data_IF_542761648803
#
_entry.id   IF_542761648803
#
_cell.length_a   1.000
_cell.length_b   1.000
_cell.length_c   1.000
_cell.angle_alpha   90.00
_cell.angle_beta   90.00
_cell.angle_gamma   90.00
#
_symmetry.space_group_name_H-M   'P 1'
#
loop_
_entity.id
_entity.type
_entity.pdbx_description
1 polymer ?
#
# COMPACT_ATOMS: atom_id res chain seq x y z
N UNK A 1 -47.39 58.30 13.99
CA UNK A 1 -46.17 57.56 14.65
C UNK A 1 -45.50 58.36 15.07
N UNK A 2 -44.69 58.51 16.46
CA UNK A 2 -43.63 59.47 16.52
C UNK A 2 -42.23 59.16 16.10
N UNK A 3 -41.28 59.47 15.33
CA UNK A 3 -40.04 59.14 14.59
C UNK A 3 -39.13 58.86 15.87
N UNK A 4 -39.25 59.37 17.13
CA UNK A 4 -38.43 58.95 18.26
C UNK A 4 -38.89 57.38 18.46
N UNK A 5 -40.38 57.28 18.44
CA UNK A 5 -40.69 55.69 18.71
C UNK A 5 -39.89 54.52 17.69
N UNK A 6 -39.84 54.78 15.99
CA UNK A 6 -39.91 54.34 15.27
C UNK A 6 -38.40 53.62 15.64
N UNK A 7 -37.66 55.01 15.63
CA UNK A 7 -35.92 54.44 16.10
C UNK A 7 -35.61 53.80 17.13
N UNK A 8 -36.14 54.18 18.11
CA UNK A 8 -36.02 53.16 19.37
C UNK A 8 -36.50 51.88 19.00
N UNK A 9 -37.79 51.15 18.37
CA UNK A 9 -38.33 50.25 18.36
C UNK A 9 -36.98 49.55 16.93
N UNK A 10 -36.73 50.02 16.66
CA UNK A 10 -35.76 49.69 15.31
C UNK A 10 -33.93 49.30 16.07
N UNK A 11 -33.93 50.01 17.33
CA UNK A 11 -32.70 49.62 17.45
C UNK A 11 -32.90 48.44 18.24
N UNK A 12 -33.86 48.21 19.19
CA UNK A 12 -33.93 46.98 19.67
C UNK A 12 -34.30 45.75 19.23
N UNK A 13 -35.06 45.64 17.73
CA UNK A 13 -35.36 45.03 16.63
C UNK A 13 -33.43 44.38 16.57
N UNK A 14 -32.87 44.97 16.19
CA UNK A 14 -31.04 44.83 15.58
C UNK A 14 -31.15 44.52 16.74
N UNK A 15 -30.78 45.29 17.73
CA UNK A 15 -30.16 44.39 19.26
C UNK A 15 -30.42 43.23 19.64
N UNK A 16 -31.76 42.75 19.09
CA UNK A 16 -32.19 41.44 19.66
C UNK A 16 -31.58 40.10 18.33
N UNK A 17 -31.36 40.72 17.03
CA UNK A 17 -30.74 40.01 16.13
C UNK A 17 -29.58 39.83 16.15
N UNK A 18 -28.73 40.23 17.22
CA UNK A 18 -27.46 40.79 17.25
C UNK A 18 -27.06 39.30 18.17
N UNK A 19 -27.84 39.37 18.54
CA UNK A 19 -27.56 38.37 20.40
C UNK A 19 -28.10 37.02 19.89
N UNK A 20 -29.23 37.24 19.05
CA UNK A 20 -29.60 35.83 18.34
C UNK A 20 -28.71 34.91 17.38
N UNK A 21 -27.62 36.07 16.94
CA UNK A 21 -27.02 35.46 15.66
C UNK A 21 -25.31 35.06 16.86
N UNK A 22 -25.37 35.43 17.61
CA UNK A 22 -24.31 35.53 18.72
C UNK A 22 -24.46 33.55 19.60
N UNK A 23 -25.64 33.61 19.72
CA UNK A 23 -26.59 31.49 20.30
C UNK A 23 -26.60 31.34 19.49
N UNK A 24 -26.30 31.24 18.34
CA UNK A 24 -26.77 30.14 17.35
C UNK A 24 -25.34 30.10 16.92
N UNK A 25 -24.18 30.85 16.55
CA UNK A 25 -23.25 30.47 16.56
C UNK A 25 -21.85 29.96 17.68
N UNK A 26 -22.31 30.77 18.79
CA UNK A 26 -21.82 29.75 20.32
C UNK A 26 -22.41 28.37 20.46
N UNK A 27 -23.18 27.85 19.88
CA UNK A 27 -24.20 26.68 19.44
C UNK A 27 -23.92 25.57 18.83
N UNK A 28 -23.29 26.20 17.37
CA UNK A 28 -22.78 25.91 16.33
C UNK A 28 -21.00 25.39 16.88
N UNK A 29 -20.53 26.22 17.27
CA UNK A 29 -18.91 25.68 17.59
C UNK A 29 -18.93 24.87 19.46
N UNK A 30 -20.14 24.74 20.15
CA UNK A 30 -20.01 24.19 21.06
C UNK A 30 -20.20 22.49 20.53
N UNK A 31 -21.04 22.20 19.98
CA UNK A 31 -21.41 21.37 18.78
C UNK A 31 -20.57 20.58 18.25
N UNK A 32 -19.54 21.43 17.32
CA UNK A 32 -18.34 20.98 16.72
C UNK A 32 -17.65 20.42 18.14
N UNK A 33 -17.12 21.00 18.88
CA UNK A 33 -16.36 20.76 20.48
C UNK A 33 -16.97 19.72 20.44
N UNK A 34 -17.93 18.96 20.59
CA UNK A 34 -18.42 18.36 21.87
C UNK A 34 -18.95 16.94 21.07
N UNK A 35 -19.21 17.47 19.42
CA UNK A 35 -19.15 16.26 18.39
C UNK A 35 -18.26 15.51 17.92
N UNK A 36 -16.77 15.60 18.37
CA UNK A 36 -15.85 15.55 17.89
C UNK A 36 -15.32 14.35 18.79
N UNK A 37 -15.52 12.87 18.07
CA UNK A 37 -14.87 11.82 19.25
C UNK A 37 -13.74 11.55 19.24
N UNK A 38 -12.78 11.72 20.56
CA UNK A 38 -11.45 11.43 20.84
C UNK A 38 -11.70 9.85 19.96
N UNK A 39 -10.59 9.89 18.69
CA UNK A 39 -10.12 8.37 18.16
C UNK A 39 -9.35 7.67 19.04
N UNK A 40 -10.19 6.65 19.11
CA UNK A 40 -9.41 5.59 20.31
C UNK A 40 -7.67 5.47 20.14
N UNK A 41 -7.16 5.32 20.96
CA UNK A 41 -5.71 5.22 20.67
C UNK A 41 -4.92 3.79 20.37
N UNK A 42 -6.13 2.65 19.38
CA UNK A 42 -5.92 1.47 19.55
C UNK A 42 -6.10 1.66 17.92
N UNK A 43 -5.47 2.29 17.02
CA UNK A 43 -5.29 2.24 15.54
C UNK A 43 -4.40 1.88 15.29
N UNK A 44 -3.99 0.97 14.47
CA UNK A 44 -2.57 0.81 13.78
C UNK A 44 -2.37 1.66 12.78
N UNK A 45 -1.17 2.33 12.77
CA UNK A 45 -1.13 3.74 12.02
C UNK A 45 -0.57 3.17 10.36
N UNK A 46 -0.83 2.70 9.65
CA UNK A 46 -0.59 2.36 8.46
C UNK A 46 0.27 3.59 7.32
N UNK A 47 1.42 3.27 7.17
CA UNK A 47 1.91 3.63 5.85
C UNK A 47 1.54 2.89 4.67
N UNK A 48 1.57 3.95 3.91
CA UNK A 48 1.79 3.25 2.30
C UNK A 48 2.74 3.38 1.85
N UNK A 49 3.14 2.17 1.22
CA UNK A 49 4.01 1.59 0.11
C UNK A 49 3.98 0.53 -0.74
N UNK A 50 4.71 0.90 -2.05
CA UNK A 50 4.94 0.12 -3.55
C UNK A 50 4.99 -1.40 -2.39
N UNK A 51 4.41 -2.69 -2.91
CA UNK A 51 4.53 -3.66 -2.68
C UNK A 51 4.88 -4.54 -3.89
N UNK A 52 6.50 -5.48 -4.36
CA UNK A 52 6.62 -5.82 -5.33
C UNK A 52 6.16 -7.71 -5.24
N UNK A 53 5.87 -8.23 -6.09
CA UNK A 53 5.68 -9.87 -5.86
C UNK A 53 6.44 -10.39 -7.79
N UNK A 54 7.26 -11.32 -7.31
CA UNK A 54 8.14 -11.38 -8.47
C UNK A 54 7.54 -13.19 -8.12
N UNK A 55 7.56 -13.65 -9.31
CA UNK A 55 6.97 -14.98 -9.83
C UNK A 55 8.27 -15.51 -10.62
N UNK A 56 9.47 -16.23 -10.04
CA UNK A 56 10.52 -16.98 -10.96
C UNK A 56 9.83 -18.31 -10.93
N UNK A 57 9.90 -18.90 -12.09
CA UNK A 57 9.50 -20.22 -12.57
C UNK A 57 10.88 -21.10 -12.36
N UNK A 58 11.16 -22.13 -12.44
CA UNK A 58 12.16 -23.34 -12.13
C UNK A 58 12.62 -23.96 -13.29
N UNK A 59 11.84 -23.49 -14.75
CA UNK A 59 12.56 -24.29 -15.95
C UNK A 59 13.22 -22.97 -16.76
N UNK A 60 13.85 -23.57 -18.20
CA UNK A 60 14.53 -22.65 -18.73
C UNK A 60 13.81 -21.85 -19.76
N UNK A 61 14.04 -21.11 -20.84
CA UNK A 61 13.06 -20.47 -21.93
C UNK A 61 12.56 -21.52 -22.37
N UNK A 62 13.14 -22.64 -22.78
CA UNK A 62 12.29 -23.67 -23.39
C UNK A 62 11.28 -24.32 -22.67
N UNK A 63 11.03 -24.26 -21.36
CA UNK A 63 10.42 -25.37 -20.30
C UNK A 63 10.94 -26.21 -20.00
N UNK A 64 12.18 -26.44 -19.96
CA UNK A 64 12.72 -27.60 -19.25
C UNK A 64 12.72 -27.44 -17.96
N UNK A 65 12.69 -28.05 -16.86
CA UNK A 65 12.75 -28.03 -15.98
C UNK A 65 14.51 -28.50 -15.65
N UNK A 66 14.98 -27.09 -15.16
CA UNK A 66 16.58 -27.81 -14.57
C UNK A 66 16.84 -27.32 -13.55
N UNK A 67 15.64 -27.20 -12.93
CA UNK A 67 16.15 -26.51 -11.09
C UNK A 67 14.81 -27.20 -10.26
N UNK A 68 15.75 -28.12 -9.37
CA UNK A 68 14.71 -27.44 -8.33
C UNK A 68 14.55 -26.48 -7.60
N UNK A 69 13.47 -26.64 -6.39
CA UNK A 69 13.26 -24.88 -6.16
C UNK A 69 14.33 -24.86 -4.76
N UNK A 70 15.17 -25.73 -4.68
CA UNK A 70 16.06 -25.62 -3.40
C UNK A 70 16.96 -25.01 -4.01
N UNK A 71 17.42 -25.73 -5.36
CA UNK A 71 18.90 -25.03 -6.36
C UNK A 71 18.12 -23.81 -7.08
N UNK A 72 16.86 -23.40 -7.19
CA UNK A 72 16.67 -21.99 -7.51
C UNK A 72 16.68 -21.12 -6.67
N UNK A 73 16.21 -21.35 -5.09
CA UNK A 73 16.38 -20.50 -4.14
C UNK A 73 17.92 -20.35 -3.89
N UNK A 74 18.61 -21.09 -3.71
CA UNK A 74 20.43 -20.74 -3.72
C UNK A 74 21.26 -20.15 -4.92
N UNK A 75 20.24 -20.39 -5.93
CA UNK A 75 20.88 -18.59 -6.82
C UNK A 75 19.79 -17.64 -6.64
N UNK A 76 18.83 -17.57 -6.40
CA UNK A 76 18.31 -16.12 -6.48
C UNK A 76 18.41 -15.66 -5.09
N UNK A 77 18.08 -16.58 -4.41
CA UNK A 77 18.36 -15.66 -2.82
C UNK A 77 19.58 -15.08 -2.55
N UNK A 78 21.05 -14.89 -3.14
CA UNK A 78 22.17 -14.45 -2.96
C UNK A 78 21.99 -13.14 -4.12
N UNK A 79 21.29 -13.00 -5.12
CA UNK A 79 20.71 -12.28 -6.02
C UNK A 79 19.82 -10.78 -5.58
N UNK A 80 18.89 -11.33 -4.80
CA UNK A 80 18.15 -10.66 -4.14
C UNK A 80 18.34 -9.79 -2.39
N UNK A 81 19.92 -10.97 -1.93
CA UNK A 81 20.75 -10.28 -1.05
C UNK A 81 21.79 -8.79 -1.36
N UNK A 82 22.02 -8.67 -2.66
CA UNK A 82 22.66 -7.90 -3.19
C UNK A 82 22.04 -6.17 -3.27
N UNK A 83 20.50 -6.58 -3.22
CA UNK A 83 20.06 -5.01 -3.96
C UNK A 83 18.62 -4.93 -2.72
N UNK A 84 18.39 -5.95 -1.52
CA UNK A 84 17.35 -5.33 -0.80
C UNK A 84 18.06 -5.99 0.33
N UNK A 85 17.47 -5.66 1.83
CA UNK A 85 17.93 -5.51 2.74
C UNK A 85 16.98 -6.82 3.49
N UNK A 86 15.96 -7.04 2.81
CA UNK A 86 15.05 -8.02 3.29
C UNK A 86 13.80 -8.69 2.17
N UNK A 87 13.45 -9.88 2.12
CA UNK A 87 12.28 -9.98 1.45
C UNK A 87 11.89 -11.33 2.16
N UNK A 88 10.45 -11.88 1.72
CA UNK A 88 9.94 -13.08 2.35
C UNK A 88 9.58 -13.93 0.90
N UNK A 89 10.12 -15.53 0.95
CA UNK A 89 10.04 -16.34 0.09
C UNK A 89 9.25 -17.53 -0.25
N UNK A 90 8.16 -17.36 -0.95
CA UNK A 90 7.36 -18.73 -1.22
C UNK A 90 7.86 -19.46 -1.86
N UNK A 91 7.01 -20.94 -1.99
CA UNK A 91 7.20 -21.82 -3.12
C UNK A 91 5.52 -22.31 -3.34
N UNK A 92 5.52 -22.22 -4.61
CA UNK A 92 4.13 -22.45 -5.29
C UNK A 92 4.88 -23.30 -6.73
N UNK A 93 3.47 -23.60 -7.38
CA UNK A 93 3.43 -24.65 -8.50
C UNK A 93 2.83 -23.74 -9.41
N UNK A 94 3.22 -23.21 -10.82
CA UNK A 94 3.02 -22.68 -11.75
C UNK A 94 2.13 -22.72 -12.88
N UNK A 95 1.58 -22.76 -13.83
CA UNK A 95 1.57 -22.93 -15.66
C UNK A 95 1.54 -22.26 -16.47
N UNK A 96 2.06 -22.17 -17.49
CA UNK A 96 2.34 -21.42 -18.63
C UNK A 96 1.75 -22.05 -20.04
N UNK A 97 1.53 -21.16 -20.51
CA UNK A 97 1.46 -21.60 -22.24
C UNK A 97 2.56 -20.91 -23.24
N UNK A 98 3.68 -21.99 -23.51
CA UNK A 98 4.64 -21.81 -24.42
C UNK A 98 3.66 -20.69 -26.07
N UNK A 99 4.10 -20.09 -27.22
CA UNK A 99 3.62 -19.46 -28.40
C UNK A 99 3.40 -20.54 -29.16
N UNK A 100 3.67 -21.74 -29.16
CA UNK A 100 3.29 -22.68 -29.45
C UNK A 100 2.13 -23.72 -29.26
N UNK A 101 1.77 -22.99 -28.18
CA UNK A 101 -0.27 -23.52 -27.51
C UNK A 101 0.25 -24.81 -26.54
N UNK A 102 1.39 -25.56 -25.96
CA UNK A 102 2.62 -26.44 -25.24
C UNK A 102 2.15 -25.83 -23.71
N UNK A 103 1.04 -26.33 -23.14
CA UNK A 103 1.69 -26.39 -21.55
C UNK A 103 2.36 -26.65 -21.04
N UNK A 104 3.10 -25.50 -20.05
CA UNK A 104 4.32 -26.12 -19.19
C UNK A 104 3.73 -26.40 -17.73
N UNK A 105 3.99 -27.00 -16.76
CA UNK A 105 3.75 -26.84 -15.41
C UNK A 105 5.13 -26.79 -14.38
N UNK A 106 5.35 -26.15 -13.99
CA UNK A 106 6.52 -25.76 -13.25
C UNK A 106 6.08 -25.65 -11.80
N UNK A 107 7.28 -25.53 -10.80
CA UNK A 107 7.55 -24.99 -9.95
C UNK A 107 8.05 -23.11 -10.09
N UNK A 108 7.21 -22.56 -8.55
CA UNK A 108 7.88 -21.41 -9.19
C UNK A 108 8.13 -20.92 -7.32
N UNK A 109 9.01 -19.54 -7.18
CA UNK A 109 9.70 -19.20 -6.29
C UNK A 109 8.95 -17.90 -6.09
N UNK A 110 8.17 -17.44 -5.21
CA UNK A 110 7.52 -16.25 -5.05
C UNK A 110 8.01 -15.33 -4.05
N UNK A 111 8.80 -14.23 -4.05
CA UNK A 111 9.38 -13.14 -3.59
C UNK A 111 8.80 -12.28 -3.12
N UNK A 112 8.46 -11.34 -2.20
CA UNK A 112 7.42 -10.69 -1.48
C UNK A 112 8.62 -9.44 -1.30
N UNK A 113 8.48 -8.23 -1.64
CA UNK A 113 9.24 -7.19 -1.50
C UNK A 113 8.72 -5.93 -0.90
N UNK A 114 8.44 -5.35 0.05
CA UNK A 114 8.17 -4.22 0.67
C UNK A 114 9.92 -3.30 0.66
N UNK A 115 9.59 -1.96 1.08
CA UNK A 115 10.27 -0.66 0.92
C UNK A 115 11.32 -0.83 -0.63
N UNK A 116 11.03 -1.57 -1.37
CA UNK A 116 12.30 -1.27 -2.32
C UNK A 116 11.98 -0.26 -3.23
N UNK A 117 12.95 0.61 -3.65
CA UNK A 117 12.35 1.09 -5.15
C UNK A 117 12.61 0.17 -6.44
N UNK A 118 12.05 0.57 -7.70
CA UNK A 118 11.84 -0.04 -9.08
C UNK A 118 13.08 -0.42 -9.65
N UNK A 119 14.41 0.23 -9.21
CA UNK A 119 15.14 0.19 -9.86
C UNK A 119 15.88 -1.11 -9.13
N UNK A 120 15.99 -1.27 -8.10
CA UNK A 120 16.39 -2.88 -6.92
C UNK A 120 15.76 -3.97 -8.09
N UNK A 121 14.13 -3.77 -7.90
CA UNK A 121 13.79 -4.78 -8.67
C UNK A 121 13.64 -5.07 -10.06
N UNK A 122 14.35 -3.90 -10.61
CA UNK A 122 14.52 -4.38 -12.07
C UNK A 122 15.75 -5.24 -12.16
N UNK A 123 17.07 -4.69 -11.31
CA UNK A 123 17.99 -5.22 -11.01
C UNK A 123 18.14 -6.61 -10.53
N UNK A 124 17.83 -6.81 -9.63
CA UNK A 124 16.99 -8.69 -9.06
C UNK A 124 16.23 -9.17 -10.75
N UNK A 125 15.82 -8.57 -11.60
CA UNK A 125 15.05 -9.75 -12.68
C UNK A 125 15.95 -9.95 -13.45
N UNK A 126 16.78 -8.68 -13.59
CA UNK A 126 17.98 -9.06 -14.92
C UNK A 126 19.33 -10.24 -14.75
N UNK A 127 19.49 -9.76 -13.32
CA UNK A 127 20.64 -10.90 -12.43
C UNK A 127 19.58 -12.25 -12.38
N UNK A 128 18.21 -12.34 -12.37
CA UNK A 128 17.54 -14.16 -12.26
C UNK A 128 17.83 -14.48 -13.79
N UNK A 129 17.05 -13.58 -14.61
CA UNK A 129 16.81 -13.76 -15.71
C UNK A 129 17.87 -14.65 -16.40
N UNK A 130 19.19 -13.95 -16.22
CA UNK A 130 20.27 -14.23 -16.54
C UNK A 130 21.06 -15.25 -16.01
N UNK A 131 20.95 -15.83 -14.90
CA UNK A 131 21.62 -17.02 -14.04
C UNK A 131 20.96 -18.11 -13.80
N UNK A 132 19.45 -18.19 -14.12
CA UNK A 132 18.74 -19.34 -14.44
C UNK A 132 17.51 -19.68 -15.83
N UNK A 133 18.71 -18.65 -17.07
CA UNK A 133 18.93 -18.88 -18.45
C UNK A 133 16.85 -18.66 -18.82
N UNK A 134 16.43 -17.73 -18.35
CA UNK A 134 15.07 -17.87 -18.23
C UNK A 134 14.61 -16.41 -19.51
N UNK A 135 13.19 -16.46 -19.78
CA UNK A 135 12.95 -15.25 -21.00
C UNK A 135 12.01 -14.31 -20.58
N UNK A 136 11.39 -14.49 -18.72
CA UNK A 136 10.80 -13.35 -18.44
C UNK A 136 10.65 -13.79 -16.62
N UNK A 137 10.24 -13.18 -16.18
CA UNK A 137 9.67 -13.33 -14.54
C UNK A 137 8.39 -11.96 -14.80
N UNK A 138 7.23 -12.85 -13.73
CA UNK A 138 6.32 -12.14 -13.99
C UNK A 138 6.25 -10.76 -12.29
N UNK A 139 6.07 -10.12 -12.88
CA UNK A 139 6.40 -9.21 -11.66
C UNK A 139 5.00 -8.15 -11.91
N UNK A 140 4.72 -8.47 -10.29
CA UNK A 140 3.02 -7.56 -9.65
C UNK A 140 3.55 -6.57 -8.90
N UNK A 141 3.10 -5.36 -9.11
CA UNK A 141 3.27 -4.08 -8.06
C UNK A 141 1.48 -3.60 -7.84
N UNK A 142 1.37 -3.50 -6.32
CA UNK A 142 0.78 -3.21 -5.75
C UNK A 142 1.15 -1.61 -4.44
N UNK A 143 0.33 -0.85 -4.40
CA UNK A 143 0.22 0.15 -3.02
C UNK A 143 -0.36 -0.60 -2.10
N UNK A 144 0.19 -0.62 -0.87
CA UNK A 144 -0.72 -1.54 0.07
C UNK A 144 -0.36 -0.46 1.81
N UNK A 145 -1.13 -0.35 2.54
CA UNK A 145 -0.94 -0.13 3.98
C UNK A 145 -0.43 -1.06 4.69
N UNK A 146 0.86 -0.86 5.39
CA UNK A 146 1.99 -1.46 6.10
C UNK A 146 2.38 -1.17 7.16
N UNK A 147 2.28 -1.89 8.48
CA UNK A 147 2.80 -1.40 9.63
C UNK A 147 3.72 -2.62 10.26
N UNK A 148 4.78 -1.88 10.91
CA UNK A 148 5.45 -2.52 11.91
C UNK A 148 4.98 -2.85 13.40
N UNK A 149 4.67 -3.93 13.83
CA UNK A 149 4.00 -3.64 15.04
C UNK A 149 5.33 -4.55 15.66
N UNK A 150 5.57 -3.55 16.52
CA UNK A 150 7.54 -3.77 17.86
C UNK A 150 6.61 -3.57 18.83
N UNK A 151 5.42 -3.96 19.29
CA UNK A 151 5.06 -4.08 20.68
C UNK A 151 5.44 -2.86 22.12
N UNK A 152 6.16 -1.39 21.54
CA UNK A 152 6.29 -0.54 22.34
C UNK A 152 5.48 0.23 22.73
N UNK A 153 4.73 0.20 23.80
CA UNK A 153 3.97 1.05 24.23
C UNK A 153 4.68 2.26 25.00
#
# INVERSE_FOLDING_TARGET
MDDKKRIKTMKVVILILLLVNLLATAGLAGWIYFSHPSQPETALDYQEVEKYTLYVGTSDKNGNAIYSLEEAKQIVNPICDKYVPGYTVFEASGHWTTENGVLIDENTLVYVFYRTDEEHIIAIMNDVLKELHQSAVLVEKENVGYVFYDGRS
#
